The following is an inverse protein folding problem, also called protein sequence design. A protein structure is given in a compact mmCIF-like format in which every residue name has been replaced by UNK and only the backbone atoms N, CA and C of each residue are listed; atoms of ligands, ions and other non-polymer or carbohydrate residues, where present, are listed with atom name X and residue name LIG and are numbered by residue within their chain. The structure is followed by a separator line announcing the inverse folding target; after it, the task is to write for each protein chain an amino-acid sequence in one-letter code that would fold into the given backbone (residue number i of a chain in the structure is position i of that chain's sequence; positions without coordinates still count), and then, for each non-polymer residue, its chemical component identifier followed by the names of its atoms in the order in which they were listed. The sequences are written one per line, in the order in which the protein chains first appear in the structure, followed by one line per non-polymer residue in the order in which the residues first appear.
data_IF_129346526323
#
_entry.id   IF_129346526323
#
_cell.length_a   1.000
_cell.length_b   1.000
_cell.length_c   1.000
_cell.angle_alpha   90.00
_cell.angle_beta   90.00
_cell.angle_gamma   90.00
#
_symmetry.space_group_name_H-M   'P 1'
#
loop_
_entity.id
_entity.type
_entity.pdbx_description
1 polymer ?
#
# COMPACT_ATOMS: atom_id res chain seq x y z
N UNK A 1 0.50 -19.81 -19.37
CA UNK A 1 0.23 -18.53 -19.52
C UNK A 1 1.19 -17.68 -19.08
N UNK A 2 0.96 -17.12 -20.29
CA UNK A 2 2.56 -15.44 -19.82
C UNK A 2 2.38 -15.08 -18.40
N UNK A 3 3.54 -15.35 -17.51
CA UNK A 3 3.55 -14.90 -16.63
C UNK A 3 4.00 -13.34 -16.75
N UNK A 4 3.37 -12.58 -17.78
CA UNK A 4 4.10 -11.10 -17.97
C UNK A 4 6.01 -11.53 -18.06
N UNK A 5 6.59 -10.42 -18.81
CA UNK A 5 7.40 -9.98 -18.58
C UNK A 5 8.08 -9.33 -17.73
N UNK A 6 7.85 -9.20 -16.79
CA UNK A 6 8.29 -8.80 -14.96
C UNK A 6 7.34 -10.17 -14.27
N UNK A 7 7.16 -11.21 -14.38
CA UNK A 7 7.02 -12.85 -13.49
C UNK A 7 5.44 -12.14 -12.44
N UNK A 8 4.76 -11.29 -13.23
CA UNK A 8 3.83 -10.71 -11.92
C UNK A 8 4.43 -9.91 -11.01
N UNK A 9 5.51 -9.37 -10.87
CA UNK A 9 5.81 -8.83 -9.91
C UNK A 9 5.64 -7.67 -9.71
N UNK A 10 3.96 -6.92 -9.81
CA UNK A 10 3.15 -5.72 -10.07
C UNK A 10 2.71 -6.25 -8.75
N UNK A 11 1.91 -7.55 -8.44
CA UNK A 11 1.38 -7.69 -7.28
C UNK A 11 2.66 -7.75 -6.00
N UNK A 12 4.01 -7.99 -6.06
CA UNK A 12 4.69 -7.88 -4.58
C UNK A 12 4.63 -6.02 -4.60
N UNK A 13 4.44 -5.02 -5.65
CA UNK A 13 4.08 -3.47 -5.48
C UNK A 13 3.33 -3.30 -4.79
N UNK A 14 1.91 -3.92 -5.26
CA UNK A 14 0.39 -3.92 -4.50
C UNK A 14 0.61 -4.33 -2.87
N UNK A 15 1.42 -4.90 -2.88
CA UNK A 15 1.48 -6.23 -1.70
C UNK A 15 1.85 -5.15 -0.14
N UNK A 16 3.40 -4.25 -0.66
CA UNK A 16 3.80 -3.19 -0.31
C UNK A 16 2.98 -2.19 0.23
N UNK A 17 2.45 -2.02 -1.01
CA UNK A 17 1.93 -0.53 -0.47
C UNK A 17 0.35 -0.92 0.12
N UNK A 18 -0.16 -1.91 0.21
CA UNK A 18 -1.49 -2.44 1.15
C UNK A 18 -0.96 -2.60 2.52
N UNK A 19 0.40 -3.07 3.01
CA UNK A 19 0.88 -3.15 3.97
C UNK A 19 1.22 -1.53 4.72
N UNK A 20 1.79 -1.15 3.98
CA UNK A 20 2.03 0.34 4.56
C UNK A 20 0.40 0.99 4.72
N UNK A 21 -0.52 1.06 4.16
CA UNK A 21 -1.72 1.56 4.10
C UNK A 21 -2.19 0.89 5.18
N UNK A 22 -2.30 -0.37 5.58
CA UNK A 22 -2.76 -1.21 6.87
C UNK A 22 -2.52 -0.61 8.21
N UNK A 23 -0.72 -0.31 7.78
CA UNK A 23 0.05 0.01 9.18
C UNK A 23 -0.73 1.55 9.30
N UNK A 24 -0.83 2.41 8.25
CA UNK A 24 -1.19 3.69 8.29
C UNK A 24 -2.56 3.70 9.39
N UNK A 25 -3.47 3.14 8.64
CA UNK A 25 -5.00 3.45 9.36
C UNK A 25 -4.82 2.44 10.33
N UNK A 26 -4.17 1.85 10.62
CA UNK A 26 -4.39 1.60 12.70
C UNK A 26 -3.94 1.90 13.55
N UNK A 27 -2.92 2.83 13.02
CA UNK A 27 -2.03 4.26 14.18
C UNK A 27 -3.36 5.13 14.75
N UNK A 28 -3.26 4.78 16.26
CA UNK A 28 -4.29 5.62 16.91
C UNK A 28 -5.81 5.00 17.17
N UNK A 29 -5.91 3.53 16.60
CA UNK A 29 -7.05 2.64 16.53
C UNK A 29 -6.75 2.00 17.69
N UNK A 30 -8.17 1.34 18.54
CA UNK A 30 -7.85 0.15 19.61
C UNK A 30 -7.18 -0.88 18.96
N UNK A 31 -6.18 -1.65 19.80
CA UNK A 31 -5.39 -2.74 19.44
C UNK A 31 -6.74 -3.53 19.93
N UNK A 32 -7.03 -4.88 18.84
CA UNK A 32 -7.95 -6.16 19.19
C UNK A 32 -7.56 -6.59 20.41
N UNK A 33 -8.52 -7.47 21.12
CA UNK A 33 -8.31 -8.00 22.44
C UNK A 33 -7.06 -8.92 22.91
N UNK A 34 -6.67 -9.59 21.56
CA UNK A 34 -6.06 -10.50 21.71
C UNK A 34 -4.45 -10.18 21.36
N UNK A 35 -4.15 -8.43 21.00
CA UNK A 35 -2.86 -8.26 21.16
C UNK A 35 -2.83 -7.09 22.65
N UNK A 36 -3.14 -7.70 23.45
CA UNK A 36 -3.62 -6.72 24.96
C UNK A 36 -3.25 -8.28 26.09
N UNK A 37 -1.83 -8.17 26.27
CA UNK A 37 -1.24 -8.93 27.21
C UNK A 37 -1.68 -9.15 28.55
N UNK A 38 -1.67 -7.17 28.44
CA UNK A 38 -1.87 -7.06 30.31
C UNK A 38 -2.69 -7.17 31.13
N UNK A 39 -3.31 -6.93 32.00
CA UNK A 39 -4.09 -7.20 32.60
C UNK A 39 -5.08 -5.77 33.51
N UNK A 40 -6.16 -5.56 33.61
CA UNK A 40 -7.16 -4.47 33.41
C UNK A 40 -6.15 -3.61 34.31
N UNK A 41 -5.83 -3.47 35.46
CA UNK A 41 -4.96 -2.58 36.11
C UNK A 41 -3.63 -1.75 35.83
N UNK A 42 -3.30 -2.33 35.24
CA UNK A 42 -2.30 -2.39 33.49
C UNK A 42 -2.53 -1.05 32.94
N UNK A 43 -3.83 -1.43 32.18
CA UNK A 43 -4.39 -0.76 31.03
C UNK A 43 -5.43 0.92 31.87
N UNK A 44 -5.87 0.56 33.07
CA UNK A 44 -6.15 1.65 33.77
C UNK A 44 -5.21 2.88 34.39
N UNK A 45 -3.81 2.29 34.85
CA UNK A 45 -2.88 3.67 34.71
C UNK A 45 -2.13 3.58 33.50
N UNK A 46 -2.40 2.78 31.97
CA UNK A 46 -1.67 3.27 30.98
C UNK A 46 -2.69 2.74 29.81
N UNK A 47 -3.56 3.67 29.69
CA UNK A 47 -4.26 3.99 28.79
C UNK A 47 -4.25 4.25 27.09
N UNK A 48 -3.21 4.98 27.45
CA UNK A 48 -2.45 5.11 25.92
C UNK A 48 -1.87 3.95 25.37
N UNK A 49 -1.97 2.74 26.04
CA UNK A 49 -1.48 1.54 24.95
C UNK A 49 -2.88 0.80 24.66
N UNK A 50 -3.86 1.35 24.73
CA UNK A 50 -4.72 0.34 24.52
C UNK A 50 -4.80 0.49 22.77
N UNK A 51 -4.52 1.93 22.42
CA UNK A 51 -4.42 2.40 20.82
C UNK A 51 -2.77 1.71 20.49
N UNK A 52 -2.88 1.41 19.12
CA UNK A 52 -1.54 1.55 18.41
C UNK A 52 -1.03 2.64 18.82
N UNK A 53 0.42 2.99 18.48
CA UNK A 53 1.19 3.56 18.66
C UNK A 53 1.02 4.94 17.13
N UNK A 54 0.93 6.30 17.70
CA UNK A 54 0.57 7.41 16.41
C UNK A 54 2.12 8.18 16.07
N UNK A 55 2.79 7.46 14.67
CA UNK A 55 4.39 8.04 14.89
C UNK A 55 4.11 9.79 14.35
N UNK A 56 4.86 9.71 14.12
CA UNK A 56 5.38 11.55 14.52
C UNK A 56 4.84 12.04 12.71
N UNK A 57 4.17 13.19 12.37
CA UNK A 57 3.92 13.86 11.60
C UNK A 57 4.29 13.56 9.94
N UNK A 58 6.03 13.98 9.92
CA UNK A 58 6.62 13.58 9.23
C UNK A 58 7.04 12.10 8.84
N UNK A 59 6.91 10.78 9.65
CA UNK A 59 6.96 9.70 8.85
C UNK A 59 5.64 9.32 8.74
N UNK A 60 4.18 10.38 9.49
CA UNK A 60 2.68 9.79 8.75
C UNK A 60 3.13 10.30 7.52
N UNK A 61 3.62 11.20 6.76
CA UNK A 61 3.72 12.04 4.98
C UNK A 61 4.46 11.33 4.85
N UNK A 62 5.87 10.63 5.01
CA UNK A 62 6.62 9.72 4.49
C UNK A 62 5.78 8.36 4.05
N UNK A 63 4.57 8.09 5.08
CA UNK A 63 3.89 6.54 4.71
C UNK A 63 2.87 7.01 3.16
N UNK A 64 2.62 8.09 3.50
CA UNK A 64 1.56 8.46 2.44
C UNK A 64 2.11 8.83 1.62
N UNK A 65 3.09 9.25 1.10
CA UNK A 65 4.06 9.23 -0.17
C UNK A 65 4.47 8.25 -0.52
N UNK A 66 4.90 7.83 0.45
CA UNK A 66 5.08 5.99 -0.42
C UNK A 66 3.85 5.18 -1.00
N UNK A 67 2.94 5.22 -0.45
CA UNK A 67 1.90 4.67 -1.01
C UNK A 67 1.45 5.24 -2.53
N UNK A 68 1.20 6.43 -2.17
CA UNK A 68 1.01 7.13 -4.21
C UNK A 68 2.17 7.03 -4.92
N UNK A 69 3.54 6.66 -4.47
CA UNK A 69 4.83 6.61 -5.52
C UNK A 69 4.44 4.56 -6.05
N UNK A 70 4.12 4.06 -4.79
CA UNK A 70 3.91 2.66 -5.10
C UNK A 70 2.63 2.67 -6.02
N UNK A 71 1.26 2.98 -5.68
CA UNK A 71 0.69 2.81 -6.69
C UNK A 71 0.70 3.27 -7.78
N UNK A 72 1.43 4.48 -8.19
CA UNK A 72 1.88 4.81 -9.59
C UNK A 72 2.95 3.82 -10.12
N UNK A 73 3.81 3.19 -9.36
CA UNK A 73 4.87 2.00 -9.39
C UNK A 73 4.07 0.76 -9.90
N UNK A 74 3.15 0.59 -9.85
CA UNK A 74 2.45 -1.01 -9.64
C UNK A 74 1.57 -0.43 -11.57
N UNK A 75 0.82 1.16 -11.52
CA UNK A 75 0.19 0.86 -12.85
C UNK A 75 1.62 0.60 -13.99
N UNK A 76 2.45 1.41 -13.76
CA UNK A 76 3.49 1.63 -14.84
C UNK A 76 4.50 0.48 -14.97
N UNK A 77 4.56 -0.66 -13.84
CA UNK A 77 5.08 -2.00 -14.09
C UNK A 77 3.81 -3.25 -14.60
N UNK A 78 2.66 -2.89 -14.26
CA UNK A 78 1.50 -3.22 -15.54
C UNK A 78 1.74 -3.14 -16.65
N UNK A 79 1.51 -1.89 -17.04
CA UNK A 79 1.41 -1.25 -18.72
C UNK A 79 2.24 -1.63 -19.30
N UNK A 80 3.64 -1.39 -18.51
CA UNK A 80 4.66 -1.79 -19.67
C UNK A 80 5.28 -3.59 -19.52
N UNK A 81 4.99 -4.13 -18.75
CA UNK A 81 4.59 -5.73 -18.82
C UNK A 81 4.09 -5.82 -20.06
N UNK A 82 2.93 -5.57 -19.92
CA UNK A 82 1.93 -5.68 -20.85
C UNK A 82 2.20 -5.58 -22.36
N UNK A 83 3.14 -4.06 -22.84
CA UNK A 83 3.69 -3.51 -23.89
C UNK A 83 4.70 -4.46 -24.65
N UNK A 84 5.68 -4.92 -23.26
CA UNK A 84 6.95 -5.83 -23.49
C UNK A 84 6.38 -7.24 -24.07
N UNK A 85 5.19 -7.91 -23.68
CA UNK A 85 4.40 -9.33 -23.87
C UNK A 85 3.89 -8.91 -25.11
N UNK A 86 3.46 -7.92 -25.54
CA UNK A 86 3.15 -7.77 -26.91
C UNK A 86 1.31 -7.69 -26.91
N UNK A 87 1.11 -8.08 -25.63
CA UNK A 87 -0.55 -7.89 -24.93
C UNK A 87 -1.15 -6.28 -25.11
N UNK A 88 0.13 -5.49 -25.34
CA UNK A 88 -0.28 -4.14 -25.57
C UNK A 88 0.35 -3.71 -26.80
N UNK A 89 0.08 -2.72 -27.97
CA UNK A 89 0.44 -1.65 -29.15
C UNK A 89 0.37 -0.41 -27.95
N UNK A 90 1.21 0.14 -29.18
CA UNK A 90 2.21 1.79 -28.23
C UNK A 90 0.50 2.81 -27.99
N UNK A 91 -0.33 2.48 -28.92
CA UNK A 91 -1.94 3.76 -28.66
C UNK A 91 -2.30 2.82 -27.58
N UNK A 92 -2.54 1.90 -27.22
CA UNK A 92 -3.32 1.03 -26.27
C UNK A 92 -2.69 1.38 -24.62
N UNK A 93 -1.01 0.91 -24.77
CA UNK A 93 -0.41 1.21 -23.89
C UNK A 93 -0.56 2.83 -23.14
N UNK A 94 -0.13 4.17 -24.36
CA UNK A 94 -0.31 5.07 -23.87
C UNK A 94 -1.90 5.83 -22.95
N UNK A 95 -2.57 4.66 -24.41
CA UNK A 95 -4.36 5.62 -23.65
C UNK A 95 -4.24 5.11 -21.84
N UNK A 96 -3.96 3.56 -21.88
CA UNK A 96 -4.70 2.63 -21.00
C UNK A 96 -3.61 3.05 -19.54
N UNK A 97 -2.81 3.53 -19.92
CA UNK A 97 -1.69 4.01 -18.82
C UNK A 97 -2.06 5.23 -18.33
N UNK A 98 -2.55 6.21 -19.21
CA UNK A 98 -3.39 7.45 -18.69
C UNK A 98 -4.77 7.54 -18.14
N UNK A 99 -5.12 6.25 -18.51
CA UNK A 99 -6.77 6.04 -17.50
C UNK A 99 -5.86 5.25 -16.40
N UNK A 100 -5.37 4.55 -16.36
CA UNK A 100 -5.27 3.71 -14.95
C UNK A 100 -4.30 5.26 -14.28
N UNK A 101 -3.48 5.68 -14.42
CA UNK A 101 -3.20 7.05 -13.63
C UNK A 101 -3.90 7.71 -13.22
N UNK A 102 -4.85 8.16 -14.22
CA UNK A 102 -6.12 9.16 -14.04
C UNK A 102 -7.23 8.49 -12.73
N UNK A 103 -7.38 7.03 -12.95
CA UNK A 103 -7.73 6.67 -11.26
C UNK A 103 -7.17 6.15 -10.22
N UNK A 104 -6.27 6.76 -10.22
CA UNK A 104 -5.68 7.18 -8.50
C UNK A 104 -5.76 8.43 -8.20
N UNK A 105 -6.14 9.63 -8.87
CA UNK A 105 -6.31 10.96 -8.62
C UNK A 105 -7.92 11.31 -7.82
#
# INVERSE_FOLDING_TARGET
MSGGAFDYKQYNIREIHETIQSELERMGNPKPKEELWNDKAYYDKHPEELNWPIESDAVVNAYKTAIDLLKKAEVYTQRIDWYISGDDGEESFLRRLKEDLEALS
#
